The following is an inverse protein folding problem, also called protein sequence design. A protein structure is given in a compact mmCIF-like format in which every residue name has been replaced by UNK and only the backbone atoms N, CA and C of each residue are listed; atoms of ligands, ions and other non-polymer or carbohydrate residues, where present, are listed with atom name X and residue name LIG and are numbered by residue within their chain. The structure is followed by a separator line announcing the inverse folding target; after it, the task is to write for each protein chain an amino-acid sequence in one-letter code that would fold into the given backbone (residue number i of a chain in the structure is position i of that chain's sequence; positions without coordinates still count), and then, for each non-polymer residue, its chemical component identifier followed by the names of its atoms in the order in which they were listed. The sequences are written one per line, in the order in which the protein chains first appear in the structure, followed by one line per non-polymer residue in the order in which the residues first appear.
data_IF_199219837642
#
_entry.id   IF_199219837642
#
_cell.length_a   1.000
_cell.length_b   1.000
_cell.length_c   1.000
_cell.angle_alpha   90.00
_cell.angle_beta   90.00
_cell.angle_gamma   90.00
#
_symmetry.space_group_name_H-M   'P 1'
#
loop_
_entity.id
_entity.type
_entity.pdbx_description
1 polymer ?
#
# COMPACT_ATOMS: atom_id res chain seq x y z
N UNK A 1 10.21 -13.77 4.67
CA UNK A 1 8.89 -13.63 5.49
C UNK A 1 8.42 -12.36 4.53
N UNK A 2 6.37 -12.71 5.28
CA UNK A 2 5.89 -11.64 5.40
C UNK A 2 5.75 -11.11 6.91
N UNK A 3 5.45 -9.11 6.04
CA UNK A 3 5.73 -7.98 6.86
C UNK A 3 4.06 -7.86 7.33
N UNK A 4 3.64 -7.65 8.77
CA UNK A 4 2.79 -6.71 9.04
C UNK A 4 2.61 -5.60 8.61
N UNK A 5 1.41 -4.58 8.51
CA UNK A 5 1.25 -3.51 7.77
C UNK A 5 0.35 -2.90 8.23
N UNK A 6 0.16 -1.20 9.03
CA UNK A 6 -0.35 -0.79 8.91
C UNK A 6 -1.14 -0.14 7.97
N UNK A 7 -2.22 -0.09 7.94
CA UNK A 7 -2.97 1.18 6.68
C UNK A 7 -3.95 2.05 6.97
N UNK A 8 -3.72 3.68 6.39
CA UNK A 8 -4.13 4.93 6.63
C UNK A 8 -4.82 4.92 5.08
N UNK A 9 -6.17 5.17 5.44
CA UNK A 9 -7.22 6.03 4.24
C UNK A 9 -7.41 6.69 4.60
N UNK A 10 -7.25 7.94 4.18
CA UNK A 10 -8.00 9.19 4.40
C UNK A 10 -8.95 9.81 3.38
N UNK A 11 -9.88 9.94 3.29
CA UNK A 11 -10.74 10.12 1.99
C UNK A 11 -10.94 11.67 1.75
N UNK A 12 -10.73 11.82 -0.03
CA UNK A 12 -11.74 11.12 -0.28
C UNK A 12 -10.53 9.96 -1.21
N UNK A 13 -9.52 9.85 -0.75
CA UNK A 13 -8.32 9.31 -1.90
C UNK A 13 -6.96 8.90 -1.51
N UNK A 14 -6.64 9.50 -0.62
CA UNK A 14 -4.87 9.13 0.06
C UNK A 14 -5.08 8.46 0.57
N UNK A 15 -4.17 7.34 0.39
CA UNK A 15 -3.51 5.99 1.03
C UNK A 15 -2.34 5.82 1.73
N UNK A 16 -1.98 5.98 2.71
CA UNK A 16 -0.61 5.72 3.43
C UNK A 16 -0.97 4.04 4.02
N UNK A 17 0.24 3.32 3.81
CA UNK A 17 0.62 1.90 4.34
C UNK A 17 1.89 1.57 4.28
N UNK A 18 2.36 1.18 5.17
CA UNK A 18 3.71 1.22 5.53
C UNK A 18 3.79 -0.69 6.51
N UNK A 19 4.89 -1.00 6.72
CA UNK A 19 5.56 -1.99 7.80
C UNK A 19 5.56 -1.70 8.85
N UNK A 20 4.93 -2.81 10.13
CA UNK A 20 4.61 -2.38 11.42
C UNK A 20 6.38 -2.90 11.73
N UNK A 21 7.22 -1.73 12.32
CA UNK A 21 8.63 -2.46 12.70
C UNK A 21 8.44 -1.93 14.43
N UNK A 22 9.05 -2.62 14.95
CA UNK A 22 8.97 -3.35 16.41
C UNK A 22 9.88 -2.64 17.11
N UNK A 23 10.36 -1.06 16.69
CA UNK A 23 10.91 -0.09 17.38
C UNK A 23 12.62 0.00 17.25
N UNK A 24 13.27 -0.48 16.02
CA UNK A 24 14.69 0.15 15.55
C UNK A 24 14.38 1.45 14.67
N UNK A 25 15.14 2.12 14.78
CA UNK A 25 14.83 2.94 13.77
C UNK A 25 16.09 3.19 12.46
N UNK A 26 14.93 2.28 11.58
CA UNK A 26 15.48 2.40 9.90
C UNK A 26 15.64 3.90 8.98
N UNK A 27 16.93 3.65 8.91
CA UNK A 27 17.44 4.82 7.62
C UNK A 27 16.96 4.38 6.43
N UNK A 28 15.88 5.37 5.88
CA UNK A 28 14.86 5.31 4.71
C UNK A 28 15.92 5.71 3.48
N UNK A 29 14.92 5.93 2.56
CA UNK A 29 15.40 6.94 0.78
C UNK A 29 14.53 7.71 1.32
N UNK A 30 13.43 8.13 1.85
CA UNK A 30 12.62 9.10 1.94
C UNK A 30 11.73 8.53 0.70
N UNK A 31 10.34 8.78 0.77
CA UNK A 31 9.33 8.34 -0.11
C UNK A 31 9.57 9.31 -1.74
N UNK A 32 9.53 7.78 -3.01
CA UNK A 32 10.51 8.58 -4.40
C UNK A 32 9.02 8.23 -5.12
N UNK A 33 9.23 8.54 -6.27
CA UNK A 33 8.27 7.66 -7.49
C UNK A 33 8.87 6.63 -7.78
N UNK A 34 7.96 5.37 -8.10
CA UNK A 34 8.65 4.15 -8.67
C UNK A 34 8.16 3.09 -9.96
N UNK A 35 7.20 4.57 -10.65
CA UNK A 35 6.62 5.05 -12.17
C UNK A 35 5.25 3.78 -12.08
N UNK A 36 5.07 3.88 -10.93
CA UNK A 36 3.88 3.19 -10.69
C UNK A 36 2.52 3.78 -10.51
N UNK A 37 2.01 4.41 -11.24
CA UNK A 37 1.18 5.77 -11.12
C UNK A 37 1.81 6.97 -10.06
N UNK A 38 0.76 7.28 -9.17
CA UNK A 38 0.79 8.15 -8.19
C UNK A 38 1.22 7.64 -6.96
N UNK A 39 1.86 6.03 -6.83
CA UNK A 39 2.34 5.53 -5.91
C UNK A 39 3.94 5.87 -5.95
N UNK A 40 4.10 6.38 -4.67
CA UNK A 40 5.45 6.70 -4.14
C UNK A 40 5.59 5.60 -2.70
N UNK A 41 7.03 5.17 -2.71
CA UNK A 41 7.29 4.30 -2.01
C UNK A 41 8.77 4.55 -1.09
N UNK A 42 8.34 4.51 -0.09
CA UNK A 42 9.68 4.50 1.08
C UNK A 42 10.36 3.02 0.91
N UNK A 43 11.97 2.90 1.37
CA UNK A 43 12.67 1.63 0.99
C UNK A 43 13.68 2.25 2.12
N UNK A 44 14.18 0.67 3.02
CA UNK A 44 15.25 0.49 3.64
C UNK A 44 16.32 0.84 2.79
N UNK A 45 17.54 1.70 3.01
CA UNK A 45 19.02 2.69 2.24
C UNK A 45 19.58 1.22 2.22
N UNK A 46 19.25 0.29 3.31
CA UNK A 46 20.77 -0.74 3.66
C UNK A 46 19.87 -1.87 2.34
N UNK A 47 18.65 -2.40 2.92
CA UNK A 47 18.54 -3.81 2.16
C UNK A 47 17.53 -3.07 0.66
N UNK A 48 17.21 -2.50 0.41
CA UNK A 48 16.46 -1.68 -0.63
C UNK A 48 15.39 -2.32 -0.45
N UNK A 49 14.51 -3.02 0.40
CA UNK A 49 13.06 -3.23 0.64
C UNK A 49 12.28 -2.48 0.36
N UNK A 50 10.78 -2.50 0.59
CA UNK A 50 9.78 -1.58 0.89
C UNK A 50 9.41 -1.31 2.31
N UNK A 51 9.35 -0.32 2.63
CA UNK A 51 8.89 -0.35 4.19
C UNK A 51 7.34 0.74 4.22
N UNK A 52 7.54 1.93 3.38
CA UNK A 52 5.86 2.41 3.27
C UNK A 52 5.91 2.89 1.63
N UNK A 53 4.40 2.97 1.63
CA UNK A 53 3.68 3.10 0.61
C UNK A 53 2.92 4.37 0.60
N UNK A 54 2.99 5.72 -0.42
CA UNK A 54 1.51 6.46 -0.56
C UNK A 54 1.23 6.36 -1.57
N UNK A 55 -0.02 7.14 -1.70
CA UNK A 55 -0.70 7.54 -3.40
C UNK A 55 -1.81 8.53 -2.72
N UNK A 56 -1.32 9.47 -2.94
CA UNK A 56 -2.39 10.52 -3.09
C UNK A 56 -3.57 11.44 -3.96
N UNK A 57 -4.29 9.99 -4.48
CA UNK A 57 -5.38 9.61 -5.71
C UNK A 57 -5.61 8.45 -5.94
N UNK A 58 -5.12 7.54 -4.65
CA UNK A 58 -5.58 6.28 -5.04
C UNK A 58 -6.53 5.49 -5.29
N UNK A 59 -7.93 6.31 -4.85
CA UNK A 59 -9.35 5.99 -5.67
C UNK A 59 -9.22 6.58 -6.92
N UNK A 60 -8.27 7.08 -7.57
CA UNK A 60 -8.47 7.22 -8.96
C UNK A 60 -7.46 6.77 -9.58
N UNK A 61 -6.40 6.12 -9.18
CA UNK A 61 -4.86 5.61 -9.82
C UNK A 61 -5.24 4.56 -9.65
N UNK A 62 -5.47 3.58 -8.67
CA UNK A 62 -5.64 2.39 -8.31
C UNK A 62 -5.54 1.20 -9.65
N UNK A 63 -6.40 1.61 -10.55
CA UNK A 63 -6.52 1.09 -11.86
C UNK A 63 -5.11 0.67 -12.24
N UNK A 64 -4.62 1.85 -12.69
CA UNK A 64 -3.42 2.07 -13.05
C UNK A 64 -2.14 1.38 -12.26
N UNK A 65 -2.04 1.68 -11.17
CA UNK A 65 -1.26 0.79 -9.89
C UNK A 65 -1.25 -0.64 -10.21
N UNK A 66 -2.53 -1.19 -10.69
CA UNK A 66 -2.59 -2.54 -10.55
C UNK A 66 -1.95 -2.88 -12.00
N UNK A 67 -2.31 -2.40 -12.50
CA UNK A 67 -2.18 -2.91 -14.46
C UNK A 67 -0.57 -2.60 -14.18
N UNK A 68 0.06 -1.62 -13.92
CA UNK A 68 1.64 -1.50 -13.81
C UNK A 68 2.14 -2.69 -13.07
N UNK A 69 1.73 -3.09 -11.23
CA UNK A 69 1.80 -3.70 -10.78
C UNK A 69 1.63 -5.64 -11.06
N UNK A 70 1.06 -5.65 -11.96
CA UNK A 70 0.65 -7.25 -13.01
C UNK A 70 2.00 -7.24 -14.12
N UNK A 71 2.65 -5.87 -14.54
CA UNK A 71 3.80 -6.40 -14.86
C UNK A 71 4.98 -6.04 -14.39
N UNK A 72 5.05 -5.87 -13.16
CA UNK A 72 6.13 -5.57 -12.22
C UNK A 72 6.58 -6.38 -11.12
N UNK A 73 6.42 -8.01 -11.15
CA UNK A 73 6.67 -8.33 -9.90
C UNK A 73 7.61 -7.96 -8.67
N UNK A 74 6.78 -7.35 -7.23
CA UNK A 74 7.42 -7.51 -6.08
C UNK A 74 7.22 -8.44 -5.59
N UNK A 75 8.61 -8.41 -5.35
CA UNK A 75 9.26 -10.14 -4.05
C UNK A 75 8.41 -10.17 -2.79
N UNK A 76 7.90 -8.71 -2.23
CA UNK A 76 7.81 -8.79 -0.80
C UNK A 76 6.31 -9.07 -0.72
N UNK A 77 5.83 -9.72 0.83
CA UNK A 77 5.21 -10.28 0.78
C UNK A 77 4.28 -9.62 2.44
N UNK A 78 3.11 -9.81 2.50
CA UNK A 78 2.64 -8.40 3.65
C UNK A 78 1.22 -9.29 4.17
N UNK A 79 1.23 -8.96 5.82
CA UNK A 79 -0.34 -9.39 6.29
C UNK A 79 -1.41 -8.23 6.61
N UNK A 80 -2.01 -8.34 6.82
CA UNK A 80 -3.26 -7.29 6.91
C UNK A 80 -3.70 -7.85 8.39
N UNK A 81 -3.43 -7.55 9.36
CA UNK A 81 -3.52 -7.99 10.76
C UNK A 81 -4.72 -7.75 11.62
N UNK A 82 -5.09 -6.44 11.35
CA UNK A 82 -6.55 -6.29 11.73
C UNK A 82 -7.55 -6.83 10.64
N UNK A 83 -7.54 -7.73 9.37
CA UNK A 83 -8.23 -8.35 8.77
C UNK A 83 -8.13 -9.81 8.97
N UNK A 84 -6.90 -10.57 9.71
CA UNK A 84 -6.75 -11.86 9.89
C UNK A 84 -6.20 -12.82 8.31
N UNK A 85 -5.24 -11.33 7.34
CA UNK A 85 -4.97 -12.04 6.24
C UNK A 85 -3.53 -11.75 5.83
N UNK A 86 -3.08 -13.05 5.72
CA UNK A 86 -1.63 -13.29 5.64
C UNK A 86 -0.74 -13.56 4.17
N UNK A 87 0.06 -13.33 3.95
CA UNK A 87 1.19 -13.98 2.80
C UNK A 87 0.68 -12.99 1.81
N UNK A 88 -0.04 -11.83 1.72
CA UNK A 88 -0.68 -11.01 0.58
C UNK A 88 0.50 -10.20 -0.77
N UNK A 89 0.64 -10.89 -1.90
CA UNK A 89 1.40 -9.62 -2.41
C UNK A 89 0.85 -8.22 -2.56
N UNK A 90 1.68 -7.00 -3.03
CA UNK A 90 1.40 -6.05 -2.93
C UNK A 90 -0.14 -5.90 -3.93
N UNK A 91 -0.29 -6.26 -4.84
CA UNK A 91 -1.36 -6.60 -5.61
C UNK A 91 -2.88 -7.01 -4.39
N UNK A 92 -2.43 -7.71 -3.74
CA UNK A 92 -3.83 -8.52 -2.93
C UNK A 92 -4.06 -7.43 -1.89
N UNK A 93 -3.09 -6.15 -1.40
CA UNK A 93 -2.74 -5.63 -0.40
C UNK A 93 -3.90 -3.98 -0.82
N UNK A 94 -3.42 -3.51 -2.16
CA UNK A 94 -4.09 -2.48 -2.68
C UNK A 94 -5.50 -2.91 -3.06
N UNK A 95 -6.01 -4.25 -3.41
CA UNK A 95 -7.02 -4.69 -3.95
C UNK A 95 -8.03 -5.00 -2.87
N UNK A 96 -8.10 -5.08 -1.69
CA UNK A 96 -8.16 -5.26 -0.42
C UNK A 96 -8.51 -3.59 0.31
N UNK A 97 -7.74 -2.85 -0.12
CA UNK A 97 -7.48 -1.49 0.66
C UNK A 97 -8.95 -0.70 -0.45
N UNK A 98 -8.85 -1.02 -1.68
CA UNK A 98 -9.64 -0.22 -2.40
C UNK A 98 -11.37 -1.14 -2.25
N UNK A 99 -11.26 -2.02 -2.00
CA UNK A 99 -12.92 -2.71 -1.92
C UNK A 99 -13.38 -2.27 -0.39
N UNK A 100 -12.22 -1.90 0.91
CA UNK A 100 -12.97 -1.73 1.72
C UNK A 100 -13.15 -0.88 2.32
N UNK A 101 -12.00 0.68 1.51
CA UNK A 101 -12.07 1.86 2.11
C UNK A 101 -12.84 2.90 0.68
N UNK A 102 -12.54 2.50 -0.30
CA UNK A 102 -12.64 3.30 -1.49
C UNK A 102 -14.44 3.03 -2.15
N UNK A 103 -14.81 1.63 -2.22
CA UNK A 103 -15.98 1.08 -2.71
C UNK A 103 -17.11 1.36 -1.54
N UNK A 104 -16.93 0.57 -0.45
CA UNK A 104 -17.82 0.86 0.76
C UNK A 104 -17.79 2.73 0.66
N UNK A 105 -17.20 3.58 0.95
CA UNK A 105 -17.10 4.79 1.02
C UNK A 105 -18.22 5.55 -0.24
N UNK A 106 -18.28 4.70 -1.39
CA UNK A 106 -19.28 5.09 -2.49
C UNK A 106 -20.73 4.96 -2.16
N UNK A 107 -20.73 3.76 -1.48
CA UNK A 107 -22.07 2.98 -0.99
C UNK A 107 -22.84 3.86 -0.03
N UNK A 108 -21.90 4.54 0.86
CA UNK A 108 -22.66 5.69 1.54
C UNK A 108 -23.41 6.81 1.29
N UNK A 109 -22.83 7.05 -0.17
CA UNK A 109 -23.29 8.39 -0.82
C UNK A 109 -24.86 8.63 -1.93
N UNK A 110 -25.83 7.67 -1.15
CA UNK A 110 -26.88 7.70 -1.44
C UNK A 110 -27.99 7.43 -0.65
N UNK A 111 -28.42 9.01 0.31
CA UNK A 111 -29.50 9.34 0.85
C UNK A 111 -29.48 10.61 0.57
#
# INVERSE_FOLDING_TARGET
MARDIYIHFMPPGMLDFGVIDNGEDIETTGYGPVGLGDLQVDRDKKSGDFLAFVAYTFNKTYFDIIEKLNKKEVPFRYNITEAGLENLTLQEVLTWIYSNYVLKVKRVKVA
#
